data_IF_926278557269
#
_entry.id   IF_926278557269
#
_cell.length_a   1.000
_cell.length_b   1.000
_cell.length_c   1.000
_cell.angle_alpha   90.00
_cell.angle_beta   90.00
_cell.angle_gamma   90.00
#
_symmetry.space_group_name_H-M   'P 1'
#
loop_
_entity.id
_entity.type
_entity.pdbx_description
1 polymer ?
#
# COMPACT_ATOMS: atom_id res chain seq x y z
N UNK A 1 -14.73 -21.46 -3.60
CA UNK A 1 -13.43 -21.15 -4.31
C UNK A 1 -12.75 -20.47 -3.89
N UNK A 2 -11.59 -20.82 -3.20
CA UNK A 2 -10.60 -20.49 -2.56
C UNK A 2 -9.46 -19.64 -3.96
N UNK A 3 -9.07 -18.68 -3.34
CA UNK A 3 -8.48 -17.67 -4.71
C UNK A 3 -7.33 -17.86 -3.83
N UNK A 4 -6.10 -18.30 -4.31
CA UNK A 4 -4.92 -17.78 -3.81
C UNK A 4 -3.74 -16.75 -4.38
N UNK A 5 -4.21 -15.46 -3.89
CA UNK A 5 -3.13 -14.37 -4.23
C UNK A 5 -1.38 -14.12 -3.80
N UNK A 6 -0.94 -14.47 -4.68
CA UNK A 6 0.86 -14.18 -4.31
C UNK A 6 1.17 -13.37 -4.85
N UNK A 7 1.90 -12.49 -4.18
CA UNK A 7 2.43 -11.10 -4.27
C UNK A 7 3.63 -11.45 -4.36
N UNK A 8 4.74 -10.99 -5.73
CA UNK A 8 5.87 -11.41 -6.13
C UNK A 8 6.50 -10.04 -6.28
N UNK A 9 7.64 -9.49 -5.90
CA UNK A 9 8.53 -8.50 -6.56
C UNK A 9 9.24 -9.47 -7.54
N UNK A 10 9.27 -8.98 -8.46
CA UNK A 10 9.59 -8.96 -10.07
C UNK A 10 10.90 -8.06 -10.48
N UNK A 11 11.74 -8.50 -9.89
CA UNK A 11 12.90 -7.02 -10.38
C UNK A 11 13.95 -7.19 -9.49
N UNK A 12 15.31 -6.55 -9.82
CA UNK A 12 16.75 -6.56 -8.91
C UNK A 12 16.15 -6.52 -7.69
N UNK A 13 16.87 -6.60 -7.07
CA UNK A 13 17.00 -7.21 -5.48
C UNK A 13 17.62 -6.08 -5.36
N UNK A 14 17.00 -4.82 -4.99
CA UNK A 14 17.79 -3.82 -4.55
C UNK A 14 17.75 -3.74 -2.99
N UNK A 15 17.93 -4.56 -2.23
CA UNK A 15 17.65 -4.98 -0.37
C UNK A 15 18.72 -4.64 0.00
N UNK A 16 19.42 -3.13 -0.46
CA UNK A 16 19.82 -2.46 0.32
C UNK A 16 20.10 -0.78 -0.03
N UNK A 17 19.40 -0.65 -0.62
CA UNK A 17 19.38 0.76 -1.40
C UNK A 17 18.04 1.73 -0.42
N UNK A 18 19.17 2.81 0.85
CA UNK A 18 18.17 3.14 1.78
C UNK A 18 17.04 4.14 1.15
N UNK A 19 17.35 4.30 -0.10
CA UNK A 19 16.68 5.47 -0.49
C UNK A 19 15.19 4.68 -1.18
N UNK A 20 15.39 3.76 -1.01
CA UNK A 20 14.39 2.64 -1.69
C UNK A 20 13.62 1.06 -1.34
N UNK A 21 12.56 1.25 -0.72
CA UNK A 21 11.76 0.11 -0.61
C UNK A 21 10.74 -0.33 -1.55
N UNK A 22 10.76 -1.43 -1.59
CA UNK A 22 9.29 -2.22 -1.71
C UNK A 22 8.68 -3.42 -0.78
N UNK A 23 7.72 -3.05 -0.85
CA UNK A 23 6.63 -3.84 0.11
C UNK A 23 5.54 -4.24 -0.77
N UNK A 24 4.98 -5.92 -0.18
CA UNK A 24 3.97 -6.39 -0.25
C UNK A 24 3.50 -6.93 0.98
N UNK A 25 2.01 -6.66 0.91
CA UNK A 25 1.12 -6.57 2.20
C UNK A 25 -0.59 -7.50 1.88
N UNK A 26 -0.68 -8.50 2.56
CA UNK A 26 -1.53 -9.14 2.73
C UNK A 26 -2.07 -8.50 4.20
N UNK A 27 -3.87 -7.54 3.88
CA UNK A 27 -3.65 -7.49 5.40
C UNK A 27 -5.05 -8.47 6.12
N UNK A 28 -4.32 -8.80 7.73
CA UNK A 28 -5.04 -10.26 8.03
C UNK A 28 -5.95 -9.13 8.83
N UNK A 29 -7.44 -9.84 8.86
CA UNK A 29 -8.39 -9.28 9.51
C UNK A 29 -9.25 -10.42 10.50
N UNK A 30 -8.77 -10.17 11.79
CA UNK A 30 -9.63 -11.44 12.52
C UNK A 30 -11.32 -11.27 12.69
N UNK A 31 -11.65 -10.35 12.46
CA UNK A 31 -13.27 -9.77 12.55
C UNK A 31 -13.81 -10.79 10.80
N UNK A 32 -14.35 -12.12 10.36
CA UNK A 32 -14.88 -12.74 9.36
C UNK A 32 -15.96 -11.49 9.14
N UNK A 33 -16.97 -11.05 10.03
CA UNK A 33 -17.84 -10.11 9.64
C UNK A 33 -17.39 -8.91 8.86
N UNK A 34 -16.28 -7.81 9.15
CA UNK A 34 -15.52 -7.10 8.92
C UNK A 34 -15.05 -7.91 7.05
N UNK A 35 -14.76 -8.75 7.12
CA UNK A 35 -14.23 -9.30 5.46
C UNK A 35 -15.36 -9.84 5.23
N UNK A 36 -16.35 -10.18 5.21
CA UNK A 36 -17.59 -10.29 4.55
C UNK A 36 -18.19 -9.24 4.20
N UNK A 37 -18.27 -8.14 4.54
CA UNK A 37 -18.61 -6.95 4.59
C UNK A 37 -17.49 -5.77 3.26
N UNK A 38 -16.10 -5.98 4.13
CA UNK A 38 -15.61 -5.19 3.00
C UNK A 38 -14.21 -5.78 2.48
N UNK A 39 -14.32 -7.49 2.10
CA UNK A 39 -13.78 -8.20 1.23
C UNK A 39 -11.70 -8.81 1.83
N UNK A 40 -11.01 -8.96 1.50
CA UNK A 40 -9.69 -8.88 1.59
C UNK A 40 -8.92 -8.32 0.25
N UNK A 41 -8.11 -7.27 1.19
CA UNK A 41 -7.47 -6.23 0.61
C UNK A 41 -6.13 -6.67 0.75
N UNK A 42 -5.32 -6.75 -0.52
CA UNK A 42 -3.88 -6.76 -1.04
C UNK A 42 -2.65 -5.25 -1.35
N UNK A 43 -1.60 -5.00 -1.03
CA UNK A 43 -0.99 -4.00 -0.76
C UNK A 43 0.51 -4.29 -1.75
N UNK A 44 0.47 -4.07 -3.22
CA UNK A 44 1.76 -3.75 -3.33
C UNK A 44 2.53 -2.43 -3.14
N UNK A 45 3.40 -2.05 -2.67
CA UNK A 45 4.10 -0.52 -2.35
C UNK A 45 5.55 -0.07 -3.04
N UNK A 46 6.30 0.74 -3.47
CA UNK A 46 7.28 1.20 -4.05
C UNK A 46 7.23 2.61 -3.68
N UNK A 47 7.94 2.97 -2.52
CA UNK A 47 8.64 4.17 -2.17
C UNK A 47 10.09 4.56 -2.65
N UNK A 48 10.51 5.38 -3.09
CA UNK A 48 11.59 5.82 -3.54
C UNK A 48 11.56 7.28 -2.79
N UNK A 49 12.90 7.98 -2.21
CA UNK A 49 13.15 9.42 -1.55
C UNK A 49 14.61 9.53 -1.81
N UNK A 50 14.67 10.97 -2.03
CA UNK A 50 16.35 11.22 -1.44
C UNK A 50 16.31 12.17 -0.65
N UNK A 51 17.41 11.24 0.15
CA UNK A 51 17.84 11.45 1.49
C UNK A 51 17.47 10.39 2.85
N UNK A 52 17.76 10.72 3.93
CA UNK A 52 18.03 10.04 5.28
C UNK A 52 16.89 9.76 5.96
N UNK A 53 15.90 9.00 5.09
CA UNK A 53 14.83 8.53 5.99
C UNK A 53 14.75 7.26 6.58
N UNK A 54 13.58 6.84 7.28
CA UNK A 54 13.15 5.49 7.91
C UNK A 54 12.61 4.76 6.79
N UNK A 55 12.84 4.30 5.59
CA UNK A 55 11.89 3.70 4.78
C UNK A 55 11.04 2.54 5.14
N UNK A 56 11.69 1.90 6.38
CA UNK A 56 10.79 0.86 7.20
C UNK A 56 9.27 1.28 7.87
N UNK A 57 10.08 2.12 8.55
CA UNK A 57 8.83 3.25 9.07
C UNK A 57 7.73 3.70 8.36
N UNK A 58 7.87 4.01 7.98
CA UNK A 58 7.42 5.04 7.12
C UNK A 58 6.53 3.98 6.09
N UNK A 59 6.93 2.76 5.34
CA UNK A 59 6.49 1.57 5.09
C UNK A 59 5.06 0.96 6.13
N UNK A 60 5.77 0.75 7.16
CA UNK A 60 4.56 0.31 8.22
C UNK A 60 3.74 1.24 8.44
N UNK A 61 3.56 2.77 8.37
CA UNK A 61 2.66 3.61 9.01
C UNK A 61 1.73 3.62 7.84
N UNK A 62 1.97 3.59 6.43
CA UNK A 62 1.48 3.11 5.58
C UNK A 62 0.75 2.45 5.32
N UNK A 63 1.07 0.94 5.83
CA UNK A 63 0.17 0.18 5.80
C UNK A 63 -0.52 0.06 6.75
N UNK A 64 -0.54 0.19 8.32
CA UNK A 64 -1.32 0.81 8.99
C UNK A 64 -2.30 1.64 9.27
N UNK A 65 -2.30 3.00 8.39
CA UNK A 65 -3.48 3.85 8.04
C UNK A 65 -4.16 2.88 6.83
N UNK A 66 -4.07 2.46 5.99
CA UNK A 66 -4.66 1.82 5.10
C UNK A 66 -5.54 0.32 5.79
N UNK A 67 -4.53 -0.56 6.78
CA UNK A 67 -5.75 -0.62 7.59
C UNK A 67 -6.71 -0.39 8.20
N UNK A 68 -6.17 0.74 8.89
CA UNK A 68 -7.40 1.29 9.65
C UNK A 68 -8.29 2.05 8.67
N UNK A 69 -8.59 2.84 8.09
CA UNK A 69 -8.90 3.81 7.12
C UNK A 69 -9.83 3.10 6.14
N UNK A 70 -9.50 2.15 6.03
CA UNK A 70 -10.28 0.77 4.84
C UNK A 70 -11.33 -0.06 5.89
N UNK A 71 -10.69 -0.67 6.76
CA UNK A 71 -11.48 -1.49 7.49
C UNK A 71 -12.37 -0.89 8.76
N UNK A 72 -12.07 -0.01 9.35
CA UNK A 72 -12.58 0.40 10.49
C UNK A 72 -13.50 1.99 10.21
N UNK A 73 -13.19 2.57 9.30
CA UNK A 73 -13.67 3.80 9.10
C UNK A 73 -14.46 4.59 7.95
N UNK A 74 -14.21 4.09 7.07
CA UNK A 74 -14.65 3.68 5.65
C UNK A 74 -16.27 3.00 5.77
N UNK A 75 -17.59 4.24 5.17
CA UNK A 75 -18.78 3.40 5.10
C UNK A 75 -19.13 3.15 3.23
N UNK A 76 -18.32 3.70 2.84
CA UNK A 76 -18.06 4.42 1.23
C UNK A 76 -18.36 2.24 0.57
N UNK A 77 -17.96 2.87 -0.66
CA UNK A 77 -18.32 2.06 -2.03
C UNK A 77 -16.76 1.14 -2.14
N UNK A 78 -16.50 0.09 -2.27
CA UNK A 78 -15.50 -0.60 -1.99
C UNK A 78 -14.35 0.03 -3.00
N UNK A 79 -14.08 0.13 -3.97
CA UNK A 79 -13.57 1.49 -4.93
C UNK A 79 -12.73 2.72 -3.70
N UNK A 80 -14.55 3.50 -3.80
CA UNK A 80 -13.69 4.81 -2.71
C UNK A 80 -13.12 4.63 -1.86
N UNK A 81 -13.73 3.90 -0.44
CA UNK A 81 -12.67 2.95 0.68
C UNK A 81 -11.23 3.12 0.28
N UNK A 82 -10.85 1.88 -0.89
CA UNK A 82 -9.66 2.19 -1.10
C UNK A 82 -8.64 3.06 -1.73
N UNK A 83 -9.74 4.53 -2.29
CA UNK A 83 -9.07 5.66 -2.50
C UNK A 83 -8.96 6.47 -1.53
N UNK A 84 -9.65 6.11 -0.68
CA UNK A 84 -9.79 7.47 0.53
C UNK A 84 -8.33 6.79 1.24
N UNK A 85 -8.67 6.09 1.52
CA UNK A 85 -7.13 4.86 2.40
C UNK A 85 -6.09 5.18 2.24
N UNK A 86 -5.50 5.12 0.39
CA UNK A 86 -4.39 5.35 -0.08
C UNK A 86 -4.08 7.15 0.31
N UNK A 87 -5.33 8.05 -0.32
CA UNK A 87 -4.89 9.27 -0.07
C UNK A 87 -4.60 9.66 0.95
N UNK A 88 -5.36 9.05 2.59
CA UNK A 88 -5.37 9.32 3.67
C UNK A 88 -3.54 8.69 4.04
N UNK A 89 -3.04 7.40 3.49
CA UNK A 89 -1.67 6.82 4.12
C UNK A 89 -0.37 7.88 3.54
N UNK A 90 -0.85 8.30 2.43
CA UNK A 90 -0.17 9.29 1.73
C UNK A 90 0.33 10.48 2.36
N UNK A 91 -1.31 11.13 2.86
CA UNK A 91 -0.42 12.15 3.34
C UNK A 91 -0.37 12.06 4.77
N UNK A 92 -0.09 10.90 5.58
CA UNK A 92 -0.08 10.81 6.74
C UNK A 92 1.76 10.34 6.98
N UNK A 93 1.96 9.79 5.78
CA UNK A 93 3.64 9.34 5.88
C UNK A 93 4.07 11.19 5.09
N UNK A 94 3.95 11.82 4.12
CA UNK A 94 4.29 13.30 3.50
C UNK A 94 4.87 14.19 5.01
N UNK A 95 4.30 13.83 6.30
CA UNK A 95 4.30 14.53 7.44
C UNK A 95 6.09 14.13 7.69
N UNK A 96 6.35 12.76 7.29
CA UNK A 96 7.34 12.47 8.62
C UNK A 96 8.62 12.89 7.96
N UNK A 97 9.40 13.01 8.97
CA UNK A 97 10.70 13.92 9.19
C UNK A 97 11.62 13.39 8.92
N UNK A 98 12.52 13.31 8.08
CA UNK A 98 14.14 12.99 8.00
C UNK A 98 14.85 12.81 9.18
N UNK A 99 15.63 11.84 9.32
CA UNK A 99 16.64 11.54 10.90
C UNK A 99 16.75 12.01 10.92
N UNK A 100 17.07 13.40 10.60
CA UNK A 100 17.66 14.59 11.11
C UNK A 100 17.18 16.17 11.14
N UNK A 101 15.63 15.45 11.06
CA UNK A 101 14.78 16.77 11.31
C UNK A 101 14.78 17.69 10.59
N UNK A 102 15.41 17.90 9.43
CA UNK A 102 15.51 19.42 8.13
C UNK A 102 14.87 19.38 7.25
N UNK A 103 14.06 18.31 6.61
CA UNK A 103 12.97 18.06 6.02
C UNK A 103 12.15 17.09 6.22
N UNK A 104 11.03 17.21 5.61
CA UNK A 104 9.74 16.15 4.97
C UNK A 104 9.51 15.95 4.23
N UNK A 105 9.22 14.26 4.37
CA UNK A 105 9.07 13.27 3.07
C UNK A 105 7.95 13.94 2.34
N UNK A 106 6.78 14.80 2.14
CA UNK A 106 5.78 15.49 1.25
C UNK A 106 7.35 16.42 0.78
N UNK A 107 8.19 17.06 1.09
CA UNK A 107 8.75 18.75 0.76
C UNK A 107 9.29 17.83 -0.63
N UNK A 108 9.18 19.44 -1.25
CA UNK A 108 10.01 19.49 -2.40
C UNK A 108 11.59 18.77 -2.51
N UNK A 109 12.49 18.68 -1.71
CA UNK A 109 13.27 18.21 -1.49
C UNK A 109 13.85 16.97 -1.01
N UNK A 110 12.50 15.96 -0.73
CA UNK A 110 12.63 15.12 -0.32
C UNK A 110 12.25 13.78 -1.59
N UNK A 111 12.05 14.52 -3.39
CA UNK A 111 11.61 14.07 -4.10
C UNK A 111 11.20 12.78 -4.28
N UNK A 112 9.89 12.61 -3.06
CA UNK A 112 9.04 11.25 -2.74
C UNK A 112 8.57 10.92 -3.88
N UNK A 113 8.45 9.66 -4.53
CA UNK A 113 7.94 8.84 -5.93
C UNK A 113 7.65 7.56 -4.98
N UNK A 114 5.73 7.70 -5.00
CA UNK A 114 5.21 6.24 -4.60
C UNK A 114 4.43 5.74 -5.89
N UNK A 115 4.78 4.56 -6.34
CA UNK A 115 3.82 3.59 -6.93
C UNK A 115 3.20 2.74 -5.94
N UNK A 116 2.34 1.96 -6.21
CA UNK A 116 1.39 1.17 -5.19
C UNK A 116 0.15 0.56 -6.25
N UNK A 117 -0.17 -0.84 -6.12
CA UNK A 117 -1.41 -1.19 -6.67
C UNK A 117 -1.53 -1.71 -5.36
N UNK A 118 -3.30 -1.84 -5.44
CA UNK A 118 -3.93 -2.78 -5.12
C UNK A 118 -4.94 -4.02 -5.34
N UNK A 119 -5.29 -5.15 -4.59
CA UNK A 119 -6.21 -5.79 -5.78
C UNK A 119 -7.14 -6.48 -3.94
N UNK A 120 -8.60 -6.57 -4.21
CA UNK A 120 -9.59 -6.84 -3.23
C UNK A 120 -10.21 -7.54 -3.87
N UNK A 121 -10.68 -8.77 -3.23
CA UNK A 121 -11.22 -9.55 -3.27
C UNK A 121 -12.44 -9.63 -2.32
N UNK A 122 -13.38 -9.27 -2.81
CA UNK A 122 -15.04 -9.30 -2.35
C UNK A 122 -16.38 -9.45 -3.30
N UNK A 123 -17.13 -10.54 -2.90
CA UNK A 123 -17.96 -11.06 -2.62
C UNK A 123 -17.75 -11.75 -4.56
N UNK A 124 -16.48 -12.60 -5.13
CA UNK A 124 -16.17 -13.17 -6.40
C UNK A 124 -15.89 -12.15 -7.26
N UNK A 125 -15.46 -10.49 -7.01
CA UNK A 125 -15.24 -9.78 -7.55
C UNK A 125 -13.78 -9.59 -6.96
N UNK A 126 -12.68 -9.51 -8.19
CA UNK A 126 -11.43 -8.80 -8.14
C UNK A 126 -11.52 -7.49 -8.60
N UNK A 127 -11.15 -6.33 -7.38
CA UNK A 127 -11.57 -4.89 -8.06
C UNK A 127 -10.05 -4.89 -7.78
N UNK A 128 -9.56 -3.92 -8.98
CA UNK A 128 -8.08 -3.22 -8.96
C UNK A 128 -7.54 -1.78 -8.58
N UNK A 129 -7.04 -1.19 -7.85
CA UNK A 129 -6.62 0.25 -8.19
C UNK A 129 -5.29 0.32 -7.98
N UNK A 130 -4.45 0.98 -8.64
CA UNK A 130 -2.98 1.64 -8.97
C UNK A 130 -2.86 3.01 -9.13
N UNK A 131 -1.86 3.77 -8.61
CA UNK A 131 -1.34 4.83 -8.76
C UNK A 131 0.59 4.61 -9.17
N UNK A 132 1.17 5.80 -10.09
CA UNK A 132 2.51 5.35 -10.83
C UNK A 132 3.02 4.64 -11.89
N UNK A 133 3.64 3.40 -11.41
CA UNK A 133 4.12 2.49 -12.91
C UNK A 133 4.13 0.98 -12.24
N UNK A 134 3.40 0.33 -11.66
CA UNK A 134 2.76 -1.24 -11.59
C UNK A 134 2.73 -1.71 -12.11
N UNK A 135 3.23 -2.84 -12.38
CA UNK A 135 2.05 -4.12 -13.17
C UNK A 135 1.24 -4.84 -12.16
N UNK A 136 0.00 -5.36 -12.80
CA UNK A 136 -0.87 -6.35 -12.20
C UNK A 136 -1.13 -7.32 -13.24
N UNK A 137 -0.76 -8.65 -12.98
CA UNK A 137 -0.98 -9.54 -13.40
C UNK A 137 -2.48 -10.52 -12.83
N UNK A 138 -2.88 -10.80 -14.32
CA UNK A 138 -4.19 -12.19 -13.62
C UNK A 138 -3.78 -13.25 -14.36
N UNK A 139 -3.34 -14.61 -13.30
CA UNK A 139 -2.84 -15.58 -14.22
C UNK A 139 -4.20 -16.97 -14.08
N UNK A 140 -4.88 -16.95 -14.88
CA UNK A 140 -5.99 -18.25 -15.07
C UNK A 140 -5.29 -19.07 -15.18
N UNK A 141 -5.51 -20.51 -14.36
CA UNK A 141 -4.83 -21.73 -14.51
C UNK A 141 -5.84 -22.30 -15.74
N UNK A 142 -5.23 -22.92 -16.33
CA UNK A 142 -5.38 -23.80 -17.45
C UNK A 142 -6.13 -25.28 -17.05
#
# INVERSE_FOLDING_TARGET
>A
MEFSLKIQHIGENLLNNPDYIVLTHQFDVSDQALIQKRGTLFVCLNINVDGDFDLTEVSSLFIDSIQEYYYKLSDETPLHAIETSLKRATQVISSINSKDGKTTLGSQNSNLSISYATALIWNQILYTTYAGSPAVYLIRGT
#
